data_IF_784017933470
#
_entry.id   IF_784017933470
#
_cell.length_a   1.000
_cell.length_b   1.000
_cell.length_c   1.000
_cell.angle_alpha   90.00
_cell.angle_beta   90.00
_cell.angle_gamma   90.00
#
_symmetry.space_group_name_H-M   'P 1'
#
loop_
_entity.id
_entity.type
_entity.pdbx_description
1 polymer ?
#
# COMPACT_ATOMS: atom_id res chain seq x y z
N UNK A 1 -13.94 -2.29 16.49
CA UNK A 1 -12.96 -2.97 16.00
C UNK A 1 -12.45 -4.24 16.91
N UNK A 2 -12.15 -5.37 16.69
CA UNK A 2 -11.58 -6.36 17.64
C UNK A 2 -9.82 -5.91 17.69
N UNK A 3 -9.20 -6.35 18.56
CA UNK A 3 -7.73 -5.97 18.83
C UNK A 3 -7.21 -6.70 17.25
N UNK A 4 -7.16 -7.87 16.83
CA UNK A 4 -6.81 -8.02 15.88
C UNK A 4 -6.97 -7.43 14.19
N UNK A 5 -7.99 -7.32 14.31
CA UNK A 5 -8.31 -6.25 13.05
C UNK A 5 -7.75 -4.66 13.32
N UNK A 6 -7.67 -3.67 14.86
CA UNK A 6 -6.66 -2.54 14.51
C UNK A 6 -5.39 -3.28 14.02
N UNK A 7 -4.67 -4.47 14.62
CA UNK A 7 -3.57 -4.42 14.49
C UNK A 7 -3.27 -4.91 13.00
N UNK A 8 -4.31 -5.13 12.02
CA UNK A 8 -4.26 -5.59 10.60
C UNK A 8 -4.54 -4.35 10.05
N UNK A 9 -5.08 -3.79 10.59
CA UNK A 9 -5.06 -1.92 9.94
C UNK A 9 -3.95 -0.81 10.16
N UNK A 10 -2.87 -1.13 11.50
CA UNK A 10 -2.04 -0.41 11.41
C UNK A 10 -1.07 -0.70 10.99
N UNK A 11 -0.89 -2.50 10.69
CA UNK A 11 0.26 -3.45 9.74
C UNK A 11 -0.11 -2.70 8.15
N UNK A 12 -0.73 -2.84 7.81
CA UNK A 12 -1.30 -2.44 6.29
C UNK A 12 -1.15 -0.76 6.17
N UNK A 13 -1.78 0.20 7.24
CA UNK A 13 -1.42 1.48 7.33
C UNK A 13 0.44 1.62 6.85
N UNK A 14 1.09 1.08 7.78
CA UNK A 14 2.83 0.61 8.39
C UNK A 14 3.27 0.86 6.68
N UNK A 15 2.60 -0.28 5.84
CA UNK A 15 3.11 -0.73 4.80
C UNK A 15 3.68 0.52 3.41
N UNK A 16 2.58 1.32 3.88
CA UNK A 16 1.89 2.83 2.81
C UNK A 16 3.02 3.68 3.66
N UNK A 17 3.17 4.27 4.78
CA UNK A 17 3.54 5.05 5.71
C UNK A 17 5.20 4.67 5.25
N UNK A 18 5.93 3.80 5.30
CA UNK A 18 7.16 3.49 4.83
C UNK A 18 7.52 3.30 3.80
N UNK A 19 6.49 3.20 2.82
CA UNK A 19 6.88 3.03 1.50
C UNK A 19 7.32 4.34 1.16
N UNK A 20 6.44 5.36 1.50
CA UNK A 20 6.53 7.13 0.90
C UNK A 20 7.19 7.65 1.97
N UNK A 21 7.48 7.23 2.80
CA UNK A 21 7.83 7.97 3.79
C UNK A 21 9.34 8.32 3.66
N UNK A 22 9.72 6.78 3.11
CA UNK A 22 11.71 6.62 2.99
C UNK A 22 11.77 7.61 1.43
N UNK A 23 11.39 7.15 0.62
CA UNK A 23 11.08 7.97 -0.55
C UNK A 23 11.43 9.35 0.05
N UNK A 24 10.30 10.08 0.84
CA UNK A 24 10.17 11.59 1.01
C UNK A 24 11.41 11.67 1.46
N UNK A 25 12.31 11.48 2.65
CA UNK A 25 13.00 10.86 3.43
C UNK A 25 14.76 11.06 2.58
N UNK A 26 14.58 10.77 1.74
CA UNK A 26 15.54 10.62 0.89
C UNK A 26 15.40 11.51 0.04
N UNK A 27 14.55 12.13 -0.43
CA UNK A 27 14.40 13.55 -1.43
C UNK A 27 15.36 14.33 -0.37
N UNK A 28 14.47 14.51 1.24
CA UNK A 28 15.37 15.22 2.15
C UNK A 28 16.94 15.28 2.22
N UNK A 29 17.47 14.15 2.03
CA UNK A 29 19.18 13.93 1.83
C UNK A 29 19.37 14.29 0.68
N UNK A 30 18.50 15.11 -0.16
CA UNK A 30 19.09 15.29 -1.71
C UNK A 30 19.32 14.21 -3.05
N UNK A 31 18.57 13.03 -2.44
CA UNK A 31 18.52 11.82 -3.49
C UNK A 31 17.81 13.16 -4.70
N UNK A 32 18.39 12.82 -5.72
CA UNK A 32 17.27 13.12 -6.85
C UNK A 32 16.14 12.24 -7.18
N UNK A 33 14.88 12.68 -6.95
CA UNK A 33 13.89 11.93 -7.41
C UNK A 33 12.88 12.47 -7.97
N UNK A 34 12.08 11.80 -9.68
CA UNK A 34 11.53 12.51 -10.11
C UNK A 34 9.91 13.24 -9.37
N UNK A 35 9.43 14.47 -10.30
CA UNK A 35 8.55 15.06 -9.01
C UNK A 35 7.27 13.76 -9.45
N UNK A 36 7.25 13.44 -9.94
CA UNK A 36 5.90 11.79 -9.90
C UNK A 36 6.10 10.89 -9.23
N UNK A 37 7.09 10.83 -8.30
CA UNK A 37 8.05 10.04 -7.23
C UNK A 37 7.26 10.60 -6.08
N UNK A 38 7.70 11.61 -6.29
CA UNK A 38 7.81 12.26 -4.98
C UNK A 38 5.84 12.42 -4.52
N UNK A 39 5.28 12.70 -6.25
CA UNK A 39 3.92 12.86 -5.70
C UNK A 39 3.39 11.61 -5.01
N UNK A 40 3.92 10.55 -5.91
CA UNK A 40 3.12 9.00 -5.22
C UNK A 40 3.56 8.83 -4.16
N UNK A 41 4.86 9.10 -3.59
CA UNK A 41 5.50 8.68 -2.43
C UNK A 41 4.05 9.60 -1.09
N UNK A 42 3.79 10.98 -1.56
CA UNK A 42 3.26 12.24 -0.55
C UNK A 42 1.57 11.23 -0.58
N UNK A 43 0.79 10.98 -1.83
CA UNK A 43 0.04 10.50 -1.81
C UNK A 43 -0.17 8.95 -0.97
N UNK A 44 0.97 8.31 -0.93
CA UNK A 44 1.08 7.11 -0.26
C UNK A 44 1.00 7.16 0.99
N UNK A 45 1.62 8.22 1.88
CA UNK A 45 1.69 8.50 3.10
C UNK A 45 0.45 9.36 3.59
N UNK A 46 -0.63 9.99 2.78
CA UNK A 46 -1.46 10.73 3.23
C UNK A 46 -2.62 9.29 3.46
N UNK A 47 -2.35 8.28 2.33
CA UNK A 47 -3.25 6.91 2.20
C UNK A 47 -3.18 6.41 3.64
N UNK A 48 -1.56 6.05 4.15
CA UNK A 48 -0.79 5.53 5.07
C UNK A 48 -1.88 6.21 6.64
N UNK A 49 -1.64 7.53 6.67
CA UNK A 49 -2.27 8.58 7.96
C UNK A 49 -3.42 7.81 7.69
N UNK A 50 -4.41 8.37 6.76
CA UNK A 50 -5.98 7.92 6.59
C UNK A 50 -6.44 6.34 7.15
N UNK A 51 -5.63 5.57 6.65
CA UNK A 51 -5.59 4.39 7.10
C UNK A 51 -5.29 4.16 8.37
N UNK A 52 -4.51 4.58 8.89
CA UNK A 52 -3.90 4.41 10.79
C UNK A 52 -5.03 5.41 11.60
N UNK A 53 -5.64 6.32 11.12
CA UNK A 53 -6.58 6.98 11.80
C UNK A 53 -8.09 6.40 11.17
N UNK A 54 -8.25 5.38 10.69
CA UNK A 54 -9.42 4.85 10.32
C UNK A 54 -10.67 5.54 9.68
N UNK A 55 -10.61 6.88 9.17
CA UNK A 55 -11.42 7.56 8.66
C UNK A 55 -11.52 7.09 7.01
N UNK A 56 -13.03 6.89 7.32
CA UNK A 56 -13.56 6.73 5.97
C UNK A 56 -13.37 5.31 5.37
N UNK A 57 -12.55 4.31 6.68
CA UNK A 57 -11.81 3.01 6.62
C UNK A 57 -12.13 1.86 5.26
N UNK A 58 -13.21 2.03 5.30
CA UNK A 58 -13.96 0.98 3.92
C UNK A 58 -13.56 1.61 2.26
N UNK A 59 -13.95 3.21 2.24
CA UNK A 59 -13.36 3.62 1.28
C UNK A 59 -11.87 4.28 0.75
N UNK A 60 -11.37 4.30 1.96
CA UNK A 60 -10.11 4.18 1.80
C UNK A 60 -9.04 3.14 1.61
N UNK A 61 -9.27 2.20 2.36
CA UNK A 61 -9.17 0.89 2.26
C UNK A 61 -9.42 0.20 0.87
N UNK A 62 -10.45 0.46 -0.37
CA UNK A 62 -10.43 -0.29 -1.67
C UNK A 62 -9.60 0.39 -2.23
N UNK A 63 -9.58 2.62 -1.98
CA UNK A 63 -8.56 3.18 -2.76
C UNK A 63 -7.18 2.56 -3.04
N UNK A 64 -6.65 1.91 -1.83
CA UNK A 64 -5.60 1.39 -1.51
C UNK A 64 -5.54 0.54 -1.74
N UNK A 65 -6.44 -0.46 -2.16
CA UNK A 65 -6.30 -1.79 -2.46
C UNK A 65 -6.18 -2.09 -4.07
N UNK A 66 -7.26 -0.89 -4.73
CA UNK A 66 -7.12 -0.51 -6.37
C UNK A 66 -5.79 0.42 -6.64
N UNK A 67 -5.17 1.08 -5.57
CA UNK A 67 -3.94 2.04 -6.33
C UNK A 67 -3.12 0.75 -5.93
N UNK A 68 -2.71 -0.28 -5.06
CA UNK A 68 -1.45 -0.83 -4.91
C UNK A 68 -1.74 -1.95 -5.97
N UNK A 69 -2.90 -2.69 -6.24
CA UNK A 69 -3.15 -3.64 -7.75
C UNK A 69 -2.73 -2.87 -8.93
N UNK A 70 -2.72 -1.54 -9.35
CA UNK A 70 -2.36 -1.25 -10.51
C UNK A 70 -0.77 -0.55 -10.43
N UNK A 71 -0.05 -0.34 -9.08
CA UNK A 71 1.01 -0.41 -8.98
C UNK A 71 1.79 -2.45 -9.18
N UNK A 72 1.10 -3.14 -8.86
CA UNK A 72 1.72 -3.92 -9.01
C UNK A 72 2.21 -4.51 -10.55
N UNK A 73 0.65 -4.33 -11.16
CA UNK A 73 0.53 -4.61 -12.46
C UNK A 73 2.03 -4.08 -13.02
N UNK A 74 1.71 -2.55 -12.82
CA UNK A 74 2.40 -1.80 -14.02
C UNK A 74 3.65 -1.97 -13.67
N UNK A 75 4.27 -1.53 -12.38
CA UNK A 75 5.89 -1.46 -11.50
C UNK A 75 6.30 -3.35 -11.51
N UNK A 76 5.62 -4.21 -11.97
CA UNK A 76 6.09 -5.62 -11.45
C UNK A 76 5.42 -6.44 -12.57
N UNK A 77 5.75 -6.80 -13.67
CA UNK A 77 5.01 -7.28 -14.72
C UNK A 77 5.91 -8.51 -15.15
N UNK A 78 6.02 -9.39 -14.02
CA UNK A 78 6.90 -10.54 -14.34
C UNK A 78 6.87 -11.27 -15.37
N UNK A 79 5.48 -11.27 -16.02
CA UNK A 79 5.08 -11.59 -17.37
C UNK A 79 6.29 -11.80 -18.23
N UNK A 80 6.41 -10.78 -17.84
CA UNK A 80 7.66 -9.94 -20.08
C UNK A 80 9.01 -9.96 -19.15
N UNK A 81 9.49 -10.83 -17.93
CA UNK A 81 10.82 -10.99 -17.73
C UNK A 81 10.73 -13.23 -17.82
N UNK A 82 12.24 -13.34 -17.67
CA UNK A 82 12.30 -14.59 -17.59
C UNK A 82 13.94 -15.04 -16.40
N UNK A 83 13.90 -16.18 -15.89
CA UNK A 83 15.15 -16.52 -15.36
C UNK A 83 15.26 -15.71 -13.82
N UNK A 84 16.14 -15.39 -13.66
CA UNK A 84 16.19 -14.49 -12.14
C UNK A 84 15.70 -13.23 -11.99
N UNK A 85 15.27 -12.26 -13.49
CA UNK A 85 14.79 -11.35 -12.91
C UNK A 85 13.14 -11.11 -12.90
N UNK A 86 12.63 -12.55 -13.69
CA UNK A 86 11.36 -12.89 -13.56
C UNK A 86 10.88 -13.86 -12.00
N UNK A 87 12.03 -13.94 -11.23
CA UNK A 87 11.61 -14.79 -10.06
C UNK A 87 11.51 -13.09 -8.88
N UNK A 88 12.63 -12.49 -9.21
CA UNK A 88 12.44 -11.22 -8.45
C UNK A 88 11.36 -10.10 -8.64
N UNK A 89 10.52 -9.71 -10.16
CA UNK A 89 9.41 -9.59 -10.05
C UNK A 89 8.00 -10.22 -9.58
N UNK A 90 8.61 -11.49 -9.45
CA UNK A 90 7.14 -12.15 -9.22
C UNK A 90 6.90 -12.33 -7.66
N UNK A 91 7.93 -12.28 -7.11
CA UNK A 91 8.53 -12.27 -5.35
C UNK A 91 7.57 -10.64 -4.90
N UNK A 92 7.91 -9.71 -5.69
CA UNK A 92 7.18 -8.20 -5.50
C UNK A 92 5.73 -8.32 -6.16
N UNK A 93 5.50 -8.59 -7.11
CA UNK A 93 4.13 -8.78 -7.49
C UNK A 93 2.98 -9.63 -6.29
N UNK A 94 3.73 -10.91 -5.79
CA UNK A 94 2.85 -11.40 -4.67
C UNK A 94 2.76 -10.96 -3.35
N UNK A 95 3.58 -10.02 -3.05
CA UNK A 95 3.73 -9.12 -1.81
C UNK A 95 2.71 -8.18 -1.98
N UNK A 96 2.79 -7.84 -3.30
CA UNK A 96 1.73 -6.97 -3.33
C UNK A 96 0.14 -7.42 -3.19
N UNK A 97 -0.29 -8.18 -3.97
CA UNK A 97 -1.30 -9.24 -3.95
C UNK A 97 -2.16 -9.41 -2.63
N UNK A 98 -0.19 -9.78 -1.72
CA UNK A 98 -0.97 -10.19 -0.15
C UNK A 98 -1.48 -9.07 0.08
N UNK A 99 -1.05 -7.65 0.69
CA UNK A 99 -1.14 -6.89 0.86
C UNK A 99 -2.72 -6.13 0.22
N UNK A 100 -2.99 -6.26 -0.93
CA UNK A 100 -4.43 -6.24 -1.82
C UNK A 100 -5.75 -6.82 -0.69
N UNK A 101 -5.54 -8.11 -0.64
CA UNK A 101 -6.37 -8.97 -0.27
C UNK A 101 -6.34 -8.59 1.62
N UNK A 102 -5.45 -8.59 2.29
CA UNK A 102 -5.32 -7.59 3.44
C UNK A 102 -6.35 -5.96 3.56
N UNK A 103 -5.89 -5.31 2.62
CA UNK A 103 -6.78 -4.27 2.13
C UNK A 103 -8.19 -4.34 2.04
N UNK A 104 -8.62 -5.14 0.65
CA UNK A 104 -10.32 -6.05 1.11
C UNK A 104 -10.72 -6.47 2.22
N UNK A 105 -10.18 -7.08 2.26
CA UNK A 105 -10.50 -7.13 4.05
C UNK A 105 -10.82 -6.52 4.65
N UNK A 106 -10.22 -5.65 5.04
CA UNK A 106 -10.26 -4.64 5.96
C UNK A 106 -11.46 -3.41 5.80
N UNK A 107 -10.90 -3.51 4.25
CA UNK A 107 -12.40 -2.52 3.93
C UNK A 107 -14.16 -3.39 4.25
N UNK A 108 -13.85 -4.65 4.67
CA UNK A 108 -15.14 -4.95 5.39
C UNK A 108 -15.18 -4.39 6.89
N UNK A 109 -14.56 -4.68 7.52
CA UNK A 109 -14.06 -4.58 9.07
C UNK A 109 -14.53 -3.02 9.91
N UNK A 110 -14.73 -1.97 8.86
CA UNK A 110 -15.24 -0.52 9.28
C UNK A 110 -17.28 -0.46 8.89
N UNK A 111 -17.31 -1.15 8.57
CA UNK A 111 -18.98 -1.44 8.49
C UNK A 111 -19.70 -1.78 9.15
N UNK A 112 -18.52 -2.58 10.43
CA UNK A 112 -19.67 -3.07 11.28
C UNK A 112 -20.50 -2.23 12.25
N UNK A 113 -21.25 -1.30 11.80
CA UNK A 113 -22.54 -0.74 12.98
C UNK A 113 -23.20 -1.71 13.79
N UNK A 114 -22.79 -2.06 14.95
CA UNK A 114 -23.67 -2.95 15.45
C UNK A 114 -24.82 -2.79 14.91
N UNK A 115 -25.71 -3.77 14.96
CA UNK A 115 -27.25 -3.91 15.27
C UNK A 115 -27.19 -4.87 16.30
#
# INVERSE_FOLDING_TARGET
MKLEVRLAQWLLAAAFLIAGGFRLWQALRGVPIGNDALLLSTVEVLIGVLLAAGWQLRAVALLAAALLLTDAVVSHPFWEFSGAAQWSRLQQFMKNMGLVGGLVLLSGAGGAKRR
#
